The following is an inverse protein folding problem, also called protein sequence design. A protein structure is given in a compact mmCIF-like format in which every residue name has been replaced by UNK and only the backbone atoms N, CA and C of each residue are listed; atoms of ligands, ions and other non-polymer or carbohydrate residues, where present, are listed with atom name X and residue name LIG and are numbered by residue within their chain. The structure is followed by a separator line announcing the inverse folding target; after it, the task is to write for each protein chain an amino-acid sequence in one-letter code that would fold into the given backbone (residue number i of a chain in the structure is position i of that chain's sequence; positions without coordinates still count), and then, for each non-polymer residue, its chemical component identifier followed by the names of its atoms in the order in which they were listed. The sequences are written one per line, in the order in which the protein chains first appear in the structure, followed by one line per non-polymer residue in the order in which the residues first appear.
data_IF_997693230869
#
_entry.id   IF_997693230869
#
_cell.length_a   1.000
_cell.length_b   1.000
_cell.length_c   1.000
_cell.angle_alpha   90.00
_cell.angle_beta   90.00
_cell.angle_gamma   90.00
#
_symmetry.space_group_name_H-M   'P 1'
#
loop_
_entity.id
_entity.type
_entity.pdbx_description
1 polymer ?
#
# COMPACT_ATOMS: atom_id res chain seq x y z
N UNK A 1 -11.06 -2.33 -2.64
CA UNK A 1 -10.60 -4.05 -2.13
C UNK A 1 -10.60 -3.46 -0.43
N UNK A 2 -11.23 -3.04 0.34
CA UNK A 2 -11.01 -2.74 1.95
C UNK A 2 -12.13 -3.82 2.39
N UNK A 3 -13.26 -4.09 1.85
CA UNK A 3 -14.33 -5.01 2.68
C UNK A 3 -13.78 -6.72 2.30
N UNK A 4 -13.30 -7.13 1.06
CA UNK A 4 -12.69 -8.28 1.21
C UNK A 4 -11.40 -8.02 2.59
N UNK A 5 -11.24 -7.34 2.01
CA UNK A 5 -9.58 -7.62 3.59
C UNK A 5 -9.95 -7.62 4.37
N UNK A 6 -11.09 -7.27 5.16
CA UNK A 6 -12.02 -6.83 6.71
C UNK A 6 -12.17 -8.70 6.96
N UNK A 7 -13.20 -9.34 5.62
CA UNK A 7 -13.42 -10.81 6.08
C UNK A 7 -12.35 -11.55 6.22
N UNK A 8 -10.66 -11.38 5.51
CA UNK A 8 -9.83 -12.24 4.96
C UNK A 8 -9.10 -12.01 6.45
N UNK A 9 -8.94 -10.85 7.28
CA UNK A 9 -8.52 -10.26 8.50
C UNK A 9 -9.31 -11.45 9.81
N UNK A 10 -10.94 -11.61 9.43
CA UNK A 10 -11.45 -11.99 10.50
C UNK A 10 -11.05 -13.53 10.30
N UNK A 11 -10.68 -14.13 9.51
CA UNK A 11 -10.02 -15.47 9.66
C UNK A 11 -8.47 -15.77 9.97
N UNK A 12 -8.05 -14.78 10.58
CA UNK A 12 -6.57 -14.52 11.21
C UNK A 12 -5.34 -14.45 10.05
N UNK A 13 -5.81 -14.25 8.72
CA UNK A 13 -4.98 -13.89 7.40
C UNK A 13 -4.94 -12.23 7.30
N UNK A 14 -3.29 -12.25 8.17
CA UNK A 14 -3.17 -10.72 7.63
C UNK A 14 -2.88 -10.02 6.59
N UNK A 15 -3.69 -8.57 6.33
CA UNK A 15 -3.63 -8.20 4.94
C UNK A 15 -2.87 -7.21 4.97
N UNK A 16 -2.70 -5.92 3.78
CA UNK A 16 -2.20 -4.80 3.40
C UNK A 16 -2.66 -4.96 1.92
N UNK A 17 -3.30 -3.90 1.33
CA UNK A 17 -3.69 -3.58 -0.17
C UNK A 17 -2.46 -2.15 -0.22
N UNK A 18 -2.36 -2.52 -1.75
CA UNK A 18 -1.55 -1.01 -2.12
C UNK A 18 -2.65 -0.28 -3.12
N UNK A 19 -2.81 1.48 -2.52
CA UNK A 19 -4.07 1.99 -2.96
C UNK A 19 -3.83 3.01 -3.83
N UNK A 20 -4.11 4.07 -4.89
CA UNK A 20 -3.97 4.72 -5.60
C UNK A 20 -4.82 6.12 -5.82
N UNK A 21 -5.71 5.31 -5.02
CA UNK A 21 -7.11 6.68 -4.59
C UNK A 21 -7.05 6.80 -3.08
N UNK A 22 -6.67 8.10 -1.85
CA UNK A 22 -6.30 8.07 -0.50
C UNK A 22 -7.65 8.70 -0.02
N UNK A 23 -8.21 9.29 -0.76
CA UNK A 23 -9.50 9.29 -0.01
C UNK A 23 -11.15 8.43 0.13
N UNK A 24 -10.99 7.88 -0.91
CA UNK A 24 -11.68 6.37 -1.37
C UNK A 24 -11.32 5.62 0.02
N UNK A 25 -9.52 5.38 -0.11
CA UNK A 25 -9.18 4.41 0.76
C UNK A 25 -9.48 4.53 2.59
N UNK A 26 -9.40 5.99 2.66
CA UNK A 26 -9.96 6.96 3.77
C UNK A 26 -11.61 6.67 4.45
N UNK A 27 -12.17 6.83 3.32
CA UNK A 27 -13.72 6.26 3.68
C UNK A 27 -13.97 4.88 3.73
N UNK A 28 -13.32 3.98 3.25
CA UNK A 28 -13.11 2.70 3.13
C UNK A 28 -13.03 2.13 4.45
N UNK A 29 -11.60 3.19 5.34
CA UNK A 29 -11.34 2.26 6.39
C UNK A 29 -10.94 0.78 6.23
N UNK A 30 -10.11 0.13 5.28
CA UNK A 30 -9.44 -0.98 5.10
C UNK A 30 -8.53 -1.32 6.37
N UNK A 31 -8.03 -2.61 6.90
CA UNK A 31 -7.60 -3.02 7.86
C UNK A 31 -6.15 -2.61 8.02
N UNK A 32 -5.35 -1.97 7.07
CA UNK A 32 -3.99 -1.72 7.04
C UNK A 32 -4.23 -1.36 5.04
N UNK A 33 -3.23 -0.38 4.67
CA UNK A 33 -3.03 0.34 3.30
C UNK A 33 -1.97 1.02 3.46
N UNK A 34 -1.24 0.84 2.45
CA UNK A 34 0.03 1.46 1.48
C UNK A 34 -0.43 2.50 0.39
N UNK A 35 -0.71 4.21 0.59
CA UNK A 35 -1.01 4.94 -0.63
C UNK A 35 0.44 5.27 -1.40
N UNK A 36 0.18 4.94 -2.84
CA UNK A 36 1.05 6.19 -3.79
C UNK A 36 0.60 7.09 -4.58
N UNK A 37 0.81 7.93 -4.77
CA UNK A 37 0.60 9.31 -5.41
C UNK A 37 1.05 8.56 -7.03
N UNK A 38 0.84 7.94 -7.53
CA UNK A 38 1.12 7.19 -8.88
C UNK A 38 0.00 7.02 -9.90
N UNK A 39 0.33 7.58 -11.30
CA UNK A 39 -0.63 7.01 -11.71
C UNK A 39 -1.27 5.83 -12.11
N UNK A 40 -2.80 5.76 -12.37
CA UNK A 40 -3.32 4.28 -12.29
C UNK A 40 -3.07 3.45 -13.41
N UNK A 41 -2.92 2.31 -12.90
CA UNK A 41 -2.68 1.16 -13.63
C UNK A 41 -1.03 0.62 -13.03
N UNK A 42 -0.18 1.66 -11.86
CA UNK A 42 1.13 1.46 -12.13
C UNK A 42 1.30 1.43 -10.15
N UNK A 43 0.60 0.53 -9.38
CA UNK A 43 0.67 0.20 -8.12
C UNK A 43 1.95 0.21 -7.77
N UNK A 44 2.89 -0.70 -8.39
CA UNK A 44 4.22 -0.64 -7.89
C UNK A 44 4.66 -0.01 -8.68
N UNK A 45 5.10 0.82 -8.53
CA UNK A 45 6.28 1.86 -9.69
C UNK A 45 6.12 1.71 -11.27
N UNK A 46 6.75 1.92 -11.97
CA UNK A 46 7.50 2.20 -13.21
C UNK A 46 7.77 0.77 -14.08
N UNK A 47 7.85 0.53 -14.79
CA UNK A 47 7.84 -1.02 -15.69
C UNK A 47 9.52 -0.95 -16.00
N UNK A 48 9.98 -2.14 -15.35
CA UNK A 48 11.20 -2.57 -15.18
C UNK A 48 11.74 -1.51 -14.28
N UNK A 49 11.76 -0.92 -13.46
CA UNK A 49 12.05 -0.35 -12.15
C UNK A 49 12.03 -1.18 -11.14
N UNK A 50 12.98 -2.58 -11.10
CA UNK A 50 13.16 -3.39 -10.28
C UNK A 50 13.05 -2.66 -8.59
N UNK A 51 13.95 -1.69 -8.54
CA UNK A 51 14.67 -1.20 -7.33
C UNK A 51 13.22 -0.62 -6.65
N UNK A 52 12.37 0.35 -7.30
CA UNK A 52 11.59 0.76 -7.32
C UNK A 52 10.05 0.02 -6.47
N UNK A 53 10.04 -1.03 -8.09
CA UNK A 53 9.17 -2.11 -6.80
C UNK A 53 9.56 -2.96 -5.98
N UNK A 54 10.51 -3.41 -5.84
CA UNK A 54 11.13 -4.39 -4.19
C UNK A 54 10.56 -3.25 -3.18
N UNK A 55 11.03 -1.97 -2.99
CA UNK A 55 11.10 -1.08 -1.93
C UNK A 55 9.76 -0.87 -1.72
N UNK A 56 8.73 -0.84 -2.71
CA UNK A 56 7.74 -0.69 -2.50
C UNK A 56 6.93 -1.81 -1.51
N UNK A 57 7.25 -2.77 -2.40
CA UNK A 57 7.00 -4.38 -1.89
C UNK A 57 7.24 -4.48 -0.64
N UNK A 58 8.62 -4.30 0.02
CA UNK A 58 9.01 -4.12 0.89
C UNK A 58 8.17 -3.51 2.14
N UNK A 59 8.39 -2.26 1.75
CA UNK A 59 7.46 -1.22 2.71
C UNK A 59 6.02 -1.83 3.10
N UNK A 60 5.11 -1.83 1.88
CA UNK A 60 3.84 -3.04 2.26
C UNK A 60 3.99 -3.79 3.19
N UNK A 61 5.72 -5.13 3.00
CA UNK A 61 5.41 -6.01 3.99
C UNK A 61 5.86 -5.86 5.61
N UNK A 62 6.37 -4.59 5.39
CA UNK A 62 6.99 -3.53 7.06
C UNK A 62 5.77 -3.32 7.66
N UNK A 63 4.81 -2.63 6.61
CA UNK A 63 4.06 -2.18 7.27
C UNK A 63 2.84 -3.50 7.45
N UNK A 64 2.61 -4.22 6.75
CA UNK A 64 1.95 -5.37 7.07
C UNK A 64 2.23 -5.93 8.43
N UNK A 65 3.69 -6.13 8.76
CA UNK A 65 4.09 -6.40 9.97
C UNK A 65 3.60 -5.62 11.37
N UNK A 66 3.83 -4.69 11.10
CA UNK A 66 4.12 -3.12 11.95
C UNK A 66 2.49 -2.59 12.52
N UNK A 67 1.66 -2.30 11.49
CA UNK A 67 0.72 -1.46 11.71
C UNK A 67 -0.11 -2.71 12.68
N UNK A 68 -0.62 -1.97 14.16
CA UNK A 68 -1.08 -2.50 14.51
C UNK A 68 -2.46 -1.46 14.69
N UNK A 69 -2.87 -0.69 14.69
CA UNK A 69 -4.14 0.18 14.15
C UNK A 69 -4.75 0.02 13.41
N UNK A 70 -6.19 -0.58 12.80
CA UNK A 70 -7.08 -0.58 11.97
C UNK A 70 -7.64 0.73 11.12
N UNK A 71 -7.13 0.93 10.36
CA UNK A 71 -7.11 1.84 8.54
C UNK A 71 -6.25 3.01 8.92
N UNK A 72 -5.20 2.20 9.17
CA UNK A 72 -3.32 2.89 9.32
C UNK A 72 -3.68 2.95 7.56
N UNK A 73 -3.01 4.10 7.15
CA UNK A 73 -2.71 4.35 5.70
C UNK A 73 -0.90 4.64 5.56
N UNK A 74 -0.12 3.79 4.97
CA UNK A 74 1.60 4.09 5.03
C UNK A 74 1.39 5.21 3.68
N UNK A 75 1.80 6.10 4.04
CA UNK A 75 2.39 7.27 2.78
C UNK A 75 3.92 7.58 2.79
N UNK A 76 4.80 6.76 2.24
CA UNK A 76 6.17 6.32 2.18
C UNK A 76 6.91 7.80 1.18
N UNK A 77 5.43 8.87 0.52
CA UNK A 77 6.23 10.21 0.14
C UNK A 77 6.70 9.76 -1.34
N UNK A 78 6.80 8.37 -1.49
CA UNK A 78 7.79 8.45 -3.26
C UNK A 78 6.50 9.58 -4.53
N UNK A 79 7.73 10.05 -4.96
CA UNK A 79 7.61 10.81 -6.02
C UNK A 79 7.35 10.22 -7.44
N UNK A 80 6.19 9.46 -8.41
CA UNK A 80 6.37 9.43 -9.51
C UNK A 80 7.91 10.20 -10.36
N UNK A 81 8.67 8.78 -10.89
CA UNK A 81 9.32 9.56 -11.79
C UNK A 81 10.43 10.81 -11.17
N UNK A 82 10.64 10.74 -9.84
CA UNK A 82 11.18 11.69 -9.04
C UNK A 82 11.85 11.51 -7.83
N UNK A 83 11.82 10.08 -7.17
CA UNK A 83 12.19 9.24 -6.00
C UNK A 83 13.31 8.47 -6.89
N UNK A 84 14.55 8.40 -6.09
CA UNK A 84 15.40 7.87 -6.43
C UNK A 84 15.40 6.50 -5.37
N UNK A 85 15.50 5.80 -6.05
CA UNK A 85 15.64 4.30 -5.46
C UNK A 85 17.29 3.32 -5.19
N UNK A 86 17.58 3.60 -4.03
CA UNK A 86 19.00 2.98 -3.48
C UNK A 86 18.53 1.09 -3.30
#
# INVERSE_FOLDING_TARGET
MGLIQRIIEQRKIPTIGITLQKEVTMTVKPPRALFLRYPFGHPLGEAFHVRQQRTILVDALTGLETIREPGTILTPGYVWRRHVFD
#
